data_IF_933940605465
#
_entry.id   IF_933940605465
#
_cell.length_a   1.000
_cell.length_b   1.000
_cell.length_c   1.000
_cell.angle_alpha   90.00
_cell.angle_beta   90.00
_cell.angle_gamma   90.00
#
_symmetry.space_group_name_H-M   'P 1'
#
loop_
_entity.id
_entity.type
_entity.pdbx_description
1 polymer ?
#
# COMPACT_ATOMS: atom_id res chain seq x y z
N UNK A 1 26.45 -18.18 24.35
CA UNK A 1 26.95 -19.70 23.84
C UNK A 1 25.44 -20.55 24.07
N UNK A 2 25.21 -20.47 22.00
CA UNK A 2 23.56 -21.55 21.84
C UNK A 2 23.77 -22.65 22.54
N UNK A 3 23.26 -23.45 22.13
CA UNK A 3 23.03 -24.96 23.02
C UNK A 3 23.62 -26.01 21.95
N UNK A 4 23.70 -25.34 21.13
CA UNK A 4 25.07 -26.33 20.45
C UNK A 4 26.18 -26.08 20.31
N UNK A 5 26.90 -24.70 21.01
CA UNK A 5 27.94 -24.11 21.43
C UNK A 5 28.29 -25.06 22.99
N UNK A 6 27.05 -25.32 23.22
CA UNK A 6 27.09 -25.66 24.71
C UNK A 6 27.05 -27.57 24.17
N UNK A 7 26.77 -27.85 24.17
CA UNK A 7 27.06 -28.91 23.35
C UNK A 7 28.28 -29.55 23.09
N UNK A 8 28.73 -28.94 21.91
CA UNK A 8 30.40 -29.21 21.81
C UNK A 8 30.81 -29.06 22.63
N UNK A 9 31.17 -27.47 23.45
CA UNK A 9 31.84 -27.63 25.17
C UNK A 9 31.41 -29.53 25.34
N UNK A 10 30.73 -29.30 26.07
CA UNK A 10 30.63 -30.62 26.54
C UNK A 10 31.00 -31.99 26.45
N UNK A 11 31.01 -32.00 25.10
CA UNK A 11 31.34 -33.38 24.09
C UNK A 11 32.96 -33.33 24.56
N UNK A 12 33.76 -32.43 24.07
CA UNK A 12 35.30 -32.24 23.94
C UNK A 12 35.53 -32.21 25.55
N UNK A 13 35.21 -31.50 26.52
CA UNK A 13 35.17 -31.49 28.36
C UNK A 13 35.03 -32.92 28.37
N UNK A 14 34.13 -33.67 28.24
CA UNK A 14 34.03 -35.62 28.78
C UNK A 14 34.80 -36.12 28.44
N UNK A 15 35.37 -35.82 26.91
CA UNK A 15 36.58 -36.64 26.93
C UNK A 15 38.05 -36.45 26.69
N UNK A 16 38.31 -35.34 27.20
CA UNK A 16 39.67 -34.96 27.58
C UNK A 16 39.74 -35.03 28.92
N UNK A 17 38.53 -35.42 29.76
CA UNK A 17 38.11 -35.89 31.34
C UNK A 17 38.31 -37.59 31.32
N UNK A 18 38.79 -38.02 30.06
CA UNK A 18 38.89 -39.86 30.03
C UNK A 18 37.71 -40.48 29.61
N UNK A 19 36.49 -39.82 28.91
CA UNK A 19 35.20 -40.67 28.45
C UNK A 19 35.37 -40.93 27.06
N UNK A 20 35.24 -42.05 26.93
CA UNK A 20 35.34 -42.82 25.42
C UNK A 20 34.34 -42.11 24.32
N UNK A 21 34.89 -41.78 23.00
CA UNK A 21 34.24 -40.73 22.70
C UNK A 21 33.04 -41.55 21.88
N UNK A 22 32.76 -42.52 21.90
CA UNK A 22 31.57 -43.75 21.41
C UNK A 22 30.62 -43.03 22.45
N UNK A 23 30.93 -43.25 23.98
CA UNK A 23 29.64 -43.06 25.08
C UNK A 23 29.93 -41.79 25.38
N UNK A 24 30.42 -40.56 24.68
CA UNK A 24 30.27 -39.45 24.91
C UNK A 24 29.12 -39.09 23.60
N UNK A 25 29.36 -39.60 22.62
CA UNK A 25 28.18 -39.47 21.21
C UNK A 25 27.02 -40.07 21.37
N UNK A 26 26.96 -41.46 22.21
CA UNK A 26 25.65 -42.21 22.32
C UNK A 26 24.56 -41.16 23.33
N UNK A 27 25.89 -40.49 24.41
CA UNK A 27 24.99 -39.84 25.80
C UNK A 27 24.17 -38.28 25.08
N UNK A 28 25.01 -37.61 24.01
CA UNK A 28 24.86 -36.93 23.62
C UNK A 28 24.25 -36.86 22.45
N UNK A 29 23.35 -37.73 22.01
CA UNK A 29 22.89 -38.43 20.79
C UNK A 29 23.58 -37.76 19.56
N UNK A 30 24.84 -37.81 19.33
CA UNK A 30 25.93 -37.53 17.88
C UNK A 30 26.45 -38.51 17.74
N UNK A 31 26.71 -38.59 16.43
CA UNK A 31 27.79 -39.74 16.27
C UNK A 31 29.27 -39.41 16.47
N UNK A 32 30.28 -40.56 16.45
CA UNK A 32 31.55 -40.56 17.04
C UNK A 32 31.73 -39.05 15.88
N UNK A 33 31.79 -39.65 15.20
CA UNK A 33 32.67 -38.58 13.88
C UNK A 33 32.32 -37.01 14.29
N UNK A 34 31.00 -36.67 14.79
CA UNK A 34 31.01 -35.48 15.44
C UNK A 34 31.88 -34.77 16.22
N UNK A 35 32.31 -35.74 17.68
CA UNK A 35 32.90 -35.62 18.46
C UNK A 35 34.24 -35.39 18.14
N UNK A 36 34.49 -36.80 17.09
CA UNK A 36 36.04 -36.39 16.95
C UNK A 36 36.32 -34.82 16.20
N UNK A 37 35.51 -34.67 15.29
CA UNK A 37 35.39 -33.24 14.52
C UNK A 37 35.54 -31.97 15.84
N UNK A 38 35.05 -32.21 16.42
CA UNK A 38 34.93 -30.79 17.26
C UNK A 38 36.45 -30.88 18.54
N UNK A 39 36.85 -31.82 18.79
CA UNK A 39 38.23 -32.24 19.41
C UNK A 39 39.55 -31.71 18.62
N UNK A 40 38.93 -32.14 17.25
CA UNK A 40 40.18 -31.86 16.39
C UNK A 40 40.54 -30.47 16.34
N UNK A 41 38.94 -29.50 16.87
CA UNK A 41 38.64 -28.16 16.36
C UNK A 41 39.53 -27.22 17.75
N UNK A 42 39.43 -28.65 18.97
CA UNK A 42 39.40 -27.51 20.01
C UNK A 42 41.15 -27.15 20.32
N UNK A 43 40.58 -25.99 20.98
CA UNK A 43 42.00 -24.81 20.90
C UNK A 43 42.11 -24.86 22.51
N UNK A 44 43.02 -24.49 23.08
CA UNK A 44 42.85 -24.22 24.66
C UNK A 44 43.22 -23.13 24.64
N UNK A 45 42.32 -21.90 25.41
CA UNK A 45 42.32 -21.14 25.68
C UNK A 45 41.67 -19.75 24.56
N UNK A 46 40.87 -20.24 23.39
CA UNK A 46 40.45 -19.59 22.27
C UNK A 46 38.69 -19.93 22.64
N UNK A 47 37.69 -18.79 22.68
CA UNK A 47 36.44 -19.15 22.90
C UNK A 47 35.76 -19.51 21.90
N UNK A 48 36.45 -19.23 20.07
CA UNK A 48 35.57 -19.06 18.65
C UNK A 48 35.87 -21.06 19.04
N UNK A 49 36.87 -21.59 19.08
CA UNK A 49 36.78 -23.13 18.70
C UNK A 49 35.26 -23.91 18.61
N UNK A 50 34.39 -23.62 19.24
CA UNK A 50 33.04 -24.22 19.54
C UNK A 50 32.05 -23.99 18.61
N UNK A 51 32.71 -22.79 18.15
CA UNK A 51 31.35 -21.88 16.66
C UNK A 51 31.91 -23.11 15.14
N UNK A 52 30.85 -22.81 14.71
CA UNK A 52 30.67 -23.48 13.41
C UNK A 52 31.35 -22.32 12.39
N UNK A 53 32.32 -23.13 11.22
CA UNK A 53 33.03 -22.11 10.56
C UNK A 53 32.23 -21.99 9.40
N UNK A 54 32.16 -20.92 8.91
CA UNK A 54 31.12 -20.44 7.24
C UNK A 54 31.33 -21.24 6.76
N UNK A 55 30.39 -21.75 6.03
CA UNK A 55 29.93 -22.45 5.06
C UNK A 55 30.37 -21.77 3.11
N UNK A 56 30.17 -20.45 3.59
CA UNK A 56 30.56 -19.62 2.67
C UNK A 56 31.34 -19.23 1.67
N UNK A 57 31.69 -19.82 0.50
CA UNK A 57 32.40 -19.61 -0.60
C UNK A 57 33.27 -18.34 -0.09
N UNK A 58 34.90 -18.41 -0.09
CA UNK A 58 36.43 -17.64 0.47
C UNK A 58 35.87 -16.53 -0.24
N UNK A 59 35.75 -16.94 -1.80
CA UNK A 59 35.50 -16.37 -2.95
C UNK A 59 34.07 -16.62 -3.73
N UNK A 60 33.77 -15.43 -4.07
CA UNK A 60 32.51 -15.27 -5.28
C UNK A 60 32.89 -14.73 -6.17
N UNK A 61 33.17 -15.96 -7.33
CA UNK A 61 33.61 -15.33 -8.92
C UNK A 61 32.81 -14.53 -9.36
N UNK A 62 31.23 -14.23 -9.51
CA UNK A 62 30.56 -13.52 -9.31
C UNK A 62 30.17 -12.32 -8.82
N UNK A 63 31.14 -11.97 -7.81
CA UNK A 63 30.66 -10.35 -7.16
C UNK A 63 30.58 -8.96 -7.79
N UNK A 64 30.22 -8.33 -7.67
CA UNK A 64 30.43 -7.15 -8.07
C UNK A 64 31.50 -6.96 -8.05
N UNK A 65 32.08 -5.97 -8.86
CA UNK A 65 33.21 -4.90 -8.69
C UNK A 65 33.30 -4.07 -7.56
N UNK A 66 34.30 -3.70 -6.97
CA UNK A 66 34.14 -3.19 -5.31
C UNK A 66 33.66 -1.43 -5.77
N UNK A 67 34.05 -0.62 -7.02
CA UNK A 67 33.96 0.01 -7.62
C UNK A 67 32.31 0.38 -7.64
N UNK A 68 31.72 -0.45 -8.02
CA UNK A 68 30.48 -0.59 -8.41
C UNK A 68 29.69 -0.50 -6.90
N UNK A 69 29.99 -1.47 -5.94
CA UNK A 69 29.28 -1.55 -4.50
C UNK A 69 29.41 0.04 -4.06
N UNK A 70 30.20 0.37 -4.28
CA UNK A 70 30.62 1.57 -3.61
C UNK A 70 29.46 2.21 -4.38
N UNK A 71 29.49 2.66 -5.62
CA UNK A 71 28.58 3.72 -6.37
C UNK A 71 27.01 3.39 -5.56
N UNK A 72 26.66 1.87 -5.72
CA UNK A 72 25.39 1.65 -5.17
C UNK A 72 25.28 2.20 -3.72
N UNK A 73 26.45 2.05 -3.37
CA UNK A 73 25.83 2.89 -1.43
C UNK A 73 26.28 4.26 -1.32
N UNK A 74 27.05 4.82 -2.37
CA UNK A 74 27.15 6.36 -2.36
C UNK A 74 25.41 6.70 -2.80
N UNK A 75 25.04 5.96 -4.12
CA UNK A 75 23.75 6.32 -4.59
C UNK A 75 22.42 6.30 -3.36
N UNK A 76 22.62 4.94 -2.76
CA UNK A 76 21.76 5.13 -1.44
C UNK A 76 21.67 6.02 -0.54
N UNK A 77 23.05 6.80 -0.33
CA UNK A 77 23.01 7.79 0.89
C UNK A 77 22.45 8.81 0.39
N UNK A 78 22.78 9.40 -0.91
CA UNK A 78 22.50 10.74 -1.08
C UNK A 78 20.88 10.62 -1.81
N UNK A 79 20.24 9.61 -1.50
CA UNK A 79 18.88 8.97 -2.19
C UNK A 79 18.31 9.34 -0.69
N UNK A 80 19.00 8.86 0.53
CA UNK A 80 18.90 8.56 1.99
C UNK A 80 18.91 10.33 2.24
N UNK A 81 19.30 11.25 2.32
CA UNK A 81 19.25 12.46 2.68
C UNK A 81 18.27 13.45 1.51
N UNK A 82 17.44 12.90 0.58
CA UNK A 82 16.34 13.94 0.26
C UNK A 82 15.20 13.52 0.83
N UNK A 83 14.66 14.38 1.09
CA UNK A 83 12.91 14.55 1.93
C UNK A 83 12.28 13.53 0.93
N UNK A 84 11.72 12.25 1.24
CA UNK A 84 10.43 11.53 0.31
C UNK A 84 10.78 10.94 -0.20
N UNK A 85 12.30 10.56 -0.56
CA UNK A 85 12.95 9.96 -1.83
C UNK A 85 12.93 8.38 -1.14
N UNK A 86 12.42 7.39 -2.85
CA UNK A 86 12.36 5.63 -2.58
C UNK A 86 13.66 5.64 -2.68
N UNK A 87 14.55 5.00 -1.61
CA UNK A 87 15.98 4.25 -1.29
C UNK A 87 15.94 2.80 -1.53
N UNK A 88 15.03 2.06 -2.20
CA UNK A 88 15.09 0.92 -2.29
C UNK A 88 15.99 0.91 -3.89
N UNK A 89 16.26 -1.08 -4.16
CA UNK A 89 17.27 -0.88 -5.56
C UNK A 89 16.17 -0.91 -6.53
N UNK A 90 15.89 -0.53 -6.67
CA UNK A 90 14.81 -0.03 -8.21
C UNK A 90 14.64 1.78 -8.63
N UNK A 91 14.66 2.35 -7.33
CA UNK A 91 15.31 3.97 -7.47
C UNK A 91 16.74 4.27 -7.26
N UNK A 92 17.30 3.04 -6.66
CA UNK A 92 19.16 3.22 -7.20
C UNK A 92 19.55 2.99 -8.23
N UNK A 93 18.46 1.70 -8.89
CA UNK A 93 18.70 1.48 -10.39
C UNK A 93 18.84 2.58 -11.67
N UNK A 94 17.24 3.68 -11.11
CA UNK A 94 17.34 4.86 -11.79
C UNK A 94 18.36 5.79 -11.80
N UNK A 95 18.67 5.99 -10.49
CA UNK A 95 19.63 7.09 -10.53
C UNK A 95 21.14 6.83 -11.18
N UNK A 96 21.40 5.10 -11.32
CA UNK A 96 22.74 5.05 -11.70
C UNK A 96 22.41 4.68 -13.67
N UNK A 97 20.95 4.88 -14.04
CA UNK A 97 21.04 4.47 -15.40
C UNK A 97 20.78 6.52 -15.90
N UNK A 98 20.57 7.36 -15.23
CA UNK A 98 21.28 8.77 -15.49
C UNK A 98 22.62 9.28 -15.09
N UNK A 99 23.67 8.22 -14.71
CA UNK A 99 24.91 8.11 -14.85
C UNK A 99 25.45 7.45 -16.14
N UNK A 100 24.35 7.45 -17.21
CA UNK A 100 25.20 6.73 -18.31
C UNK A 100 25.98 5.68 -17.85
N UNK A 101 25.91 4.94 -17.49
CA UNK A 101 26.74 3.65 -16.97
C UNK A 101 26.73 2.53 -18.04
N UNK A 102 27.93 1.85 -19.09
CA UNK A 102 27.78 1.38 -19.51
C UNK A 102 26.45 0.15 -19.66
N UNK A 103 27.04 -0.21 -18.43
CA UNK A 103 25.98 -1.80 -17.58
C UNK A 103 25.36 -1.13 -16.08
N UNK A 104 23.67 -1.59 -16.11
CA UNK A 104 23.45 -1.10 -14.87
C UNK A 104 23.45 -2.67 -14.29
N UNK A 105 23.40 -2.61 -12.82
CA UNK A 105 23.63 -4.20 -12.44
C UNK A 105 21.91 -4.31 -11.77
N UNK A 106 21.27 -5.51 -12.02
CA UNK A 106 19.99 -6.29 -11.89
C UNK A 106 19.85 -5.78 -10.88
N UNK A 107 18.72 -5.82 -10.42
CA UNK A 107 18.13 -5.08 -9.22
C UNK A 107 18.16 -6.07 -7.60
N UNK A 108 18.24 -7.01 -8.30
CA UNK A 108 18.22 -8.12 -7.71
C UNK A 108 20.16 -8.46 -6.89
N UNK A 109 20.53 -7.56 -7.94
CA UNK A 109 22.27 -7.95 -7.58
C UNK A 109 22.66 -6.11 -6.58
N UNK A 110 21.78 -4.81 -6.92
CA UNK A 110 21.52 -4.15 -6.37
C UNK A 110 21.32 -4.60 -4.45
N UNK A 111 19.98 -5.26 -4.34
CA UNK A 111 19.78 -5.91 -3.27
C UNK A 111 20.58 -6.51 -2.39
N UNK A 112 21.11 -7.56 -3.04
CA UNK A 112 22.46 -8.54 -2.39
C UNK A 112 23.42 -7.49 -2.24
N UNK A 113 23.79 -6.50 -3.02
CA UNK A 113 24.87 -4.98 -2.53
C UNK A 113 24.30 -4.44 -1.20
N UNK A 114 22.80 -3.98 -0.88
CA UNK A 114 22.61 -3.58 -0.03
C UNK A 114 23.02 -4.18 1.31
N UNK A 115 22.34 -5.63 1.02
CA UNK A 115 22.34 -6.73 2.10
C UNK A 115 23.36 -6.86 2.79
N UNK A 116 24.64 -7.12 1.89
CA UNK A 116 25.88 -7.10 2.62
C UNK A 116 26.27 -6.01 3.37
N UNK A 117 26.16 -4.86 2.85
CA UNK A 117 26.32 -3.46 3.45
C UNK A 117 25.41 -3.55 5.00
N UNK A 118 24.55 -4.37 5.10
CA UNK A 118 23.92 -4.08 6.37
C UNK A 118 22.76 -3.32 6.39
N UNK A 119 22.37 -3.16 4.81
CA UNK A 119 21.21 -2.68 4.49
C UNK A 119 19.83 -3.11 5.29
N UNK A 120 18.67 -2.81 5.87
CA UNK A 120 17.72 -3.61 6.26
C UNK A 120 16.93 -3.95 5.63
N UNK A 121 16.49 -5.66 5.23
CA UNK A 121 15.98 -6.19 4.24
C UNK A 121 14.36 -6.10 3.95
N UNK A 122 13.84 -5.84 2.91
CA UNK A 122 12.16 -5.93 3.06
C UNK A 122 11.79 -7.05 3.13
N UNK A 123 11.26 -7.13 4.58
CA UNK A 123 10.18 -7.86 4.82
C UNK A 123 9.40 -8.76 3.54
N UNK A 124 9.84 -10.30 3.23
CA UNK A 124 9.03 -10.44 1.95
C UNK A 124 7.72 -10.55 2.59
N UNK A 125 6.81 -9.87 1.91
CA UNK A 125 5.26 -10.13 2.10
C UNK A 125 4.99 -11.35 1.33
N UNK A 126 4.18 -12.36 2.44
CA UNK A 126 4.01 -13.54 2.04
C UNK A 126 2.47 -13.22 1.41
N UNK A 127 2.59 -13.59 -0.13
CA UNK A 127 1.36 -13.65 -0.79
C UNK A 127 0.45 -15.15 -0.25
N UNK A 128 -0.74 -14.73 0.34
CA UNK A 128 -1.60 -15.47 0.71
C UNK A 128 -2.47 -15.62 -1.34
N UNK A 129 -2.61 -16.94 -1.76
CA UNK A 129 -3.49 -17.13 -2.72
C UNK A 129 -4.83 -16.44 -1.95
N UNK A 130 -5.46 -15.86 -3.11
CA UNK A 130 -6.58 -15.15 -3.07
C UNK A 130 -7.77 -16.26 -2.79
N UNK A 131 -8.07 -16.30 -1.65
CA UNK A 131 -8.74 -17.44 -0.87
C UNK A 131 -10.42 -16.66 -0.83
N UNK A 132 -11.18 -17.11 -1.59
CA UNK A 132 -12.99 -16.42 -1.45
C UNK A 132 -13.57 -16.25 -2.64
N UNK A 133 -14.62 -15.56 -2.55
CA UNK A 133 -15.60 -15.24 -3.59
C UNK A 133 -15.08 -14.21 -4.52
N UNK A 134 -15.18 -14.32 -5.62
CA UNK A 134 -14.41 -13.48 -6.39
C UNK A 134 -15.08 -12.26 -6.62
N UNK A 135 -13.99 -10.94 -5.93
CA UNK A 135 -14.56 -9.52 -6.29
C UNK A 135 -14.99 -9.12 -7.23
N UNK A 136 -16.05 -8.20 -7.79
CA UNK A 136 -16.29 -7.50 -8.88
C UNK A 136 -15.33 -6.39 -9.36
N UNK A 137 -14.47 -6.49 -9.72
CA UNK A 137 -13.32 -5.85 -9.85
C UNK A 137 -13.10 -5.71 -11.57
N UNK A 138 -13.21 -4.55 -12.31
CA UNK A 138 -13.13 -4.32 -13.57
C UNK A 138 -11.71 -4.94 -13.65
N UNK A 139 -11.30 -4.67 -14.82
CA UNK A 139 -9.91 -4.62 -15.38
C UNK A 139 -9.18 -3.71 -14.76
N UNK A 140 -7.66 -3.55 -15.36
CA UNK A 140 -6.81 -2.48 -15.01
C UNK A 140 -7.07 -1.00 -15.69
N UNK A 141 -7.37 0.23 -14.54
CA UNK A 141 -8.12 1.69 -14.82
C UNK A 141 -7.11 1.74 -15.54
N UNK A 142 -7.48 2.88 -16.60
CA UNK A 142 -7.03 3.86 -17.42
C UNK A 142 -6.69 5.32 -16.75
N UNK A 143 -5.66 5.85 -16.86
CA UNK A 143 -5.70 7.31 -16.37
C UNK A 143 -7.12 7.70 -16.37
N UNK A 144 -7.65 8.12 -15.11
CA UNK A 144 -8.58 8.84 -14.67
C UNK A 144 -9.90 8.13 -14.67
N UNK A 145 -9.93 6.54 -14.62
CA UNK A 145 -11.19 5.84 -14.75
C UNK A 145 -11.35 5.74 -13.24
N UNK A 146 -10.64 5.13 -12.76
CA UNK A 146 -10.75 5.28 -11.27
C UNK A 146 -9.71 5.52 -10.43
N UNK A 147 -10.73 6.39 -9.10
CA UNK A 147 -9.73 7.14 -8.25
C UNK A 147 -10.32 6.43 -6.94
N UNK A 148 -9.34 6.21 -5.91
CA UNK A 148 -9.23 5.76 -5.00
C UNK A 148 -9.03 7.53 -3.77
N UNK A 149 -10.10 7.37 -2.89
CA UNK A 149 -10.16 8.96 -1.73
C UNK A 149 -9.98 7.87 -0.46
N UNK A 150 -9.59 8.44 0.30
CA UNK A 150 -9.78 7.97 1.93
C UNK A 150 -9.47 9.21 2.74
N UNK A 151 -9.31 9.31 3.79
CA UNK A 151 -9.55 10.12 5.12
C UNK A 151 -8.62 9.55 6.11
N UNK A 152 -7.43 10.03 6.32
CA UNK A 152 -6.73 9.54 7.18
C UNK A 152 -6.48 10.64 8.38
N UNK A 153 -6.89 10.23 9.75
CA UNK A 153 -7.00 10.99 10.40
C UNK A 153 -8.13 10.54 12.13
N UNK A 154 -8.21 11.20 13.09
CA UNK A 154 -7.79 12.25 13.63
C UNK A 154 -6.29 12.00 13.65
N UNK A 155 -5.49 12.88 13.58
CA UNK A 155 -4.11 12.99 13.85
C UNK A 155 -4.03 14.70 14.62
N UNK A 156 -2.90 14.88 15.06
CA UNK A 156 -2.72 15.99 16.19
C UNK A 156 -1.33 16.59 15.51
N UNK A 157 -0.96 17.82 15.59
CA UNK A 157 0.03 18.77 15.72
C UNK A 157 0.05 18.77 17.03
N UNK A 158 1.57 19.16 17.44
CA UNK A 158 1.77 20.04 19.04
C UNK A 158 0.84 20.79 19.11
N UNK A 159 0.56 20.68 20.45
CA UNK A 159 -0.58 21.45 21.08
C UNK A 159 -1.92 21.00 20.92
N UNK A 160 -2.39 19.68 20.44
CA UNK A 160 -3.43 19.38 20.08
C UNK A 160 -4.49 19.39 19.27
N UNK A 161 -4.01 19.92 18.26
CA UNK A 161 -4.95 20.81 17.11
C UNK A 161 -5.20 19.53 16.00
N UNK A 162 -6.30 19.10 16.12
CA UNK A 162 -6.72 17.78 15.56
C UNK A 162 -6.42 18.02 13.91
N UNK A 163 -6.61 17.48 12.62
CA UNK A 163 -6.48 17.51 11.78
C UNK A 163 -6.76 15.98 10.94
N UNK A 164 -7.25 16.04 9.49
CA UNK A 164 -7.62 15.00 8.44
C UNK A 164 -6.66 15.19 7.20
N UNK A 165 -6.43 14.49 6.60
CA UNK A 165 -5.24 14.48 5.83
C UNK A 165 -6.47 13.86 4.62
N UNK A 166 -6.99 14.28 3.57
CA UNK A 166 -8.14 13.92 2.68
C UNK A 166 -6.97 13.54 1.42
N UNK A 167 -6.44 11.83 1.18
CA UNK A 167 -5.74 11.65 -0.28
C UNK A 167 -7.02 11.21 -0.65
N UNK A 168 -6.25 11.32 -1.80
CA UNK A 168 -6.66 10.78 -3.76
C UNK A 168 -5.64 10.57 -4.57
N UNK A 169 -5.73 9.06 -4.73
CA UNK A 169 -5.38 8.40 -6.26
C UNK A 169 -5.49 8.19 -6.87
N UNK A 170 -4.95 8.43 -8.22
CA UNK A 170 -5.27 7.95 -9.57
C UNK A 170 -4.90 6.57 -9.51
N UNK A 171 -5.67 5.53 -10.42
CA UNK A 171 -5.29 3.93 -9.96
C UNK A 171 -4.50 3.73 -11.00
N UNK A 172 -4.93 4.37 -12.63
CA UNK A 172 -4.47 4.62 -13.65
C UNK A 172 -3.16 4.84 -14.04
N UNK A 173 -2.62 5.87 -13.46
CA UNK A 173 -0.98 6.58 -13.75
C UNK A 173 -0.39 6.45 -12.10
N UNK A 174 -0.92 6.28 -10.89
CA UNK A 174 -0.80 6.72 -9.30
C UNK A 174 -0.28 7.65 -9.04
N UNK A 175 -0.84 8.81 -9.98
CA UNK A 175 -0.77 10.33 -9.42
C UNK A 175 -1.99 10.79 -8.13
N UNK A 176 -1.49 11.57 -7.59
CA UNK A 176 -1.89 11.50 -6.17
C UNK A 176 -2.20 13.03 -5.63
N UNK A 177 -3.56 13.52 -4.68
CA UNK A 177 -3.52 14.63 -4.62
C UNK A 177 -3.83 14.90 -3.27
N UNK A 178 -3.61 15.54 -2.56
CA UNK A 178 -3.57 15.86 -0.73
C UNK A 178 -4.65 16.93 -0.75
N UNK A 179 -5.22 16.71 0.33
CA UNK A 179 -6.34 17.85 1.13
C UNK A 179 -6.26 18.23 2.70
N UNK A 180 -5.52 18.79 2.88
CA UNK A 180 -5.54 19.38 4.75
C UNK A 180 -7.29 19.36 5.14
N UNK A 181 -7.89 18.89 6.25
CA UNK A 181 -9.12 18.55 6.42
C UNK A 181 -9.51 19.17 8.29
N UNK A 182 -10.09 20.19 8.61
CA UNK A 182 -10.01 20.33 10.07
C UNK A 182 -11.05 19.36 10.27
N UNK A 183 -11.87 18.40 10.07
CA UNK A 183 -12.68 18.00 10.27
C UNK A 183 -13.52 16.92 9.37
N UNK A 184 -14.13 15.61 9.37
CA UNK A 184 -14.68 14.86 8.89
C UNK A 184 -15.82 14.78 7.67
N UNK A 185 -16.64 16.33 8.13
CA UNK A 185 -17.66 16.67 7.71
C UNK A 185 -17.99 16.27 6.17
N UNK A 186 -18.48 15.83 5.48
CA UNK A 186 -19.22 15.97 4.13
C UNK A 186 -19.04 17.11 3.64
N UNK A 187 -19.54 18.46 3.82
CA UNK A 187 -19.34 19.60 3.56
C UNK A 187 -17.65 20.00 3.24
N UNK A 188 -16.88 19.89 4.21
CA UNK A 188 -15.50 19.83 3.44
C UNK A 188 -14.89 18.52 3.03
N UNK A 189 -15.15 17.44 3.00
CA UNK A 189 -14.83 16.67 2.02
C UNK A 189 -15.09 17.15 0.77
N UNK A 190 -16.73 17.36 0.48
CA UNK A 190 -17.10 17.68 -0.88
C UNK A 190 -15.82 18.81 -1.55
N UNK A 191 -15.64 20.19 -0.67
CA UNK A 191 -14.92 21.61 -0.55
C UNK A 191 -13.43 20.76 -1.17
N UNK A 192 -12.71 20.03 -0.31
CA UNK A 192 -11.46 19.37 -0.45
C UNK A 192 -11.50 18.71 -1.78
N UNK A 193 -12.61 18.32 -2.44
CA UNK A 193 -12.45 16.99 -4.03
C UNK A 193 -12.60 18.29 -4.69
N UNK A 194 -13.31 19.11 -4.92
CA UNK A 194 -13.11 20.56 -5.91
C UNK A 194 -11.65 20.63 -5.94
N UNK A 195 -11.12 21.12 -5.21
CA UNK A 195 -9.70 21.29 -4.81
C UNK A 195 -8.58 20.38 -5.67
N UNK A 196 -9.15 18.81 -5.32
CA UNK A 196 -8.78 17.63 -5.81
C UNK A 196 -8.76 17.71 -6.97
N UNK A 197 -9.54 17.84 -7.90
CA UNK A 197 -10.16 17.73 -8.97
C UNK A 197 -9.57 18.81 -9.78
N UNK A 198 -9.28 20.18 -9.33
CA UNK A 198 -9.21 21.24 -9.99
C UNK A 198 -7.58 20.72 -10.20
N UNK A 199 -6.79 19.86 -9.56
CA UNK A 199 -5.36 19.65 -10.25
C UNK A 199 -5.33 18.07 -10.43
N UNK A 200 -5.88 17.07 -10.26
CA UNK A 200 -5.71 15.79 -10.09
C UNK A 200 -6.66 15.43 -11.88
N UNK A 201 -7.39 15.63 -11.81
CA UNK A 201 -8.66 15.87 -12.95
C UNK A 201 -9.82 15.00 -12.24
N UNK A 202 -11.04 15.00 -12.84
CA UNK A 202 -12.24 14.36 -12.48
C UNK A 202 -12.56 13.00 -13.53
N UNK A 203 -12.39 11.87 -12.41
CA UNK A 203 -12.82 10.59 -12.30
C UNK A 203 -13.53 10.08 -13.68
N UNK A 204 -13.96 8.39 -14.56
CA UNK A 204 -14.97 8.02 -14.81
C UNK A 204 -15.68 7.88 -13.04
N UNK A 205 -14.72 7.07 -12.68
CA UNK A 205 -15.53 6.48 -11.19
C UNK A 205 -14.72 6.70 -9.78
N UNK A 206 -15.60 7.04 -8.79
CA UNK A 206 -14.17 7.41 -7.45
C UNK A 206 -15.01 6.64 -6.22
N UNK A 207 -13.80 5.86 -5.86
CA UNK A 207 -14.16 4.64 -5.15
C UNK A 207 -14.04 5.60 -3.67
N UNK A 208 -15.08 5.04 -2.87
CA UNK A 208 -14.96 5.78 -1.34
C UNK A 208 -15.05 5.06 -0.08
N UNK A 209 -15.02 4.94 0.45
CA UNK A 209 -15.47 4.28 2.10
C UNK A 209 -16.60 4.66 2.91
N UNK A 210 -17.17 3.67 3.52
CA UNK A 210 -18.86 3.64 3.84
C UNK A 210 -19.31 4.59 5.08
N UNK A 211 -17.98 5.67 5.63
CA UNK A 211 -18.48 6.42 6.89
C UNK A 211 -18.75 7.80 5.96
N UNK A 212 -19.20 8.27 5.03
CA UNK A 212 -20.00 9.10 4.17
C UNK A 212 -21.22 8.58 4.32
N UNK A 213 -21.78 7.84 4.14
CA UNK A 213 -22.86 7.26 4.26
C UNK A 213 -23.38 6.26 5.34
N UNK A 214 -22.33 5.80 6.59
CA UNK A 214 -23.04 5.22 7.58
C UNK A 214 -23.96 4.90 8.21
N UNK A 215 -24.45 6.94 8.70
CA UNK A 215 -25.51 7.39 9.21
C UNK A 215 -26.29 7.61 8.10
N UNK A 216 -26.73 7.86 7.37
CA UNK A 216 -27.75 8.02 6.38
C UNK A 216 -28.86 6.86 5.91
N UNK A 217 -30.27 8.02 5.42
CA UNK A 217 -31.13 6.74 5.42
C UNK A 217 -32.07 7.45 4.10
N UNK A 218 -31.64 6.94 3.38
CA UNK A 218 -32.51 7.19 1.95
C UNK A 218 -31.90 8.45 1.31
N UNK A 219 -31.05 9.10 1.80
CA UNK A 219 -29.78 10.19 1.64
C UNK A 219 -28.55 10.01 1.10
N UNK A 220 -28.25 10.95 -0.04
CA UNK A 220 -26.81 11.45 -0.50
C UNK A 220 -26.37 12.40 0.51
N UNK A 221 -24.86 11.95 0.65
CA UNK A 221 -23.93 12.90 1.05
C UNK A 221 -23.89 13.89 -0.09
N UNK A 222 -23.33 15.38 0.33
CA UNK A 222 -22.79 16.49 -0.91
C UNK A 222 -21.84 16.26 -1.63
N UNK A 223 -20.63 15.32 -1.26
CA UNK A 223 -20.05 14.42 -1.82
C UNK A 223 -20.27 13.66 -2.92
N UNK A 224 -20.98 12.89 -2.77
CA UNK A 224 -21.97 12.06 -3.61
C UNK A 224 -22.55 13.14 -4.46
N UNK A 225 -23.02 14.34 -4.29
CA UNK A 225 -24.02 14.96 -5.16
C UNK A 225 -22.99 15.92 -6.36
N UNK A 226 -21.90 16.51 -5.82
CA UNK A 226 -20.54 16.94 -6.58
C UNK A 226 -20.30 15.59 -7.33
N UNK A 227 -20.00 14.58 -6.87
CA UNK A 227 -19.99 13.27 -8.07
C UNK A 227 -21.04 13.51 -8.95
N UNK A 228 -22.51 13.37 -8.77
CA UNK A 228 -23.18 12.82 -9.91
C UNK A 228 -23.38 14.63 -10.81
N UNK A 229 -23.71 15.50 -10.42
CA UNK A 229 -23.33 16.81 -10.58
C UNK A 229 -22.01 16.90 -11.93
N UNK A 230 -21.12 16.11 -11.63
CA UNK A 230 -19.82 16.02 -12.68
C UNK A 230 -19.97 14.80 -13.76
N UNK A 231 -20.85 13.88 -13.28
CA UNK A 231 -20.97 12.61 -14.35
C UNK A 231 -20.26 11.75 -13.69
N UNK A 232 -19.64 11.97 -12.64
CA UNK A 232 -18.69 10.43 -11.76
C UNK A 232 -19.45 9.75 -11.22
N UNK A 233 -19.24 8.32 -11.02
CA UNK A 233 -19.78 7.32 -10.62
C UNK A 233 -18.93 7.26 -8.77
N UNK A 234 -20.03 7.64 -7.92
CA UNK A 234 -19.26 6.65 -6.99
C UNK A 234 -19.64 5.28 -6.66
N UNK A 235 -18.53 4.97 -5.87
CA UNK A 235 -18.45 3.19 -5.64
C UNK A 235 -18.44 3.31 -4.43
N UNK A 236 -18.82 2.71 -3.18
CA UNK A 236 -19.02 2.57 -2.28
C UNK A 236 -18.56 0.72 -2.16
N UNK A 237 -17.07 0.61 -1.28
CA UNK A 237 -16.89 -0.82 -0.94
C UNK A 237 -17.70 -1.13 0.17
N UNK A 238 -17.50 -2.71 0.18
CA UNK A 238 -17.77 -3.65 1.07
C UNK A 238 -17.61 -2.86 2.81
N UNK A 239 -18.70 -3.40 3.41
CA UNK A 239 -17.86 -2.83 5.32
C UNK A 239 -16.90 -4.03 5.38
N UNK A 240 -16.94 -3.10 6.06
CA UNK A 240 -15.23 -3.71 6.81
C UNK A 240 -14.25 -4.37 6.26
N UNK A 241 -14.18 -4.28 5.15
CA UNK A 241 -13.05 -4.74 3.71
C UNK A 241 -12.17 -3.34 3.29
N UNK A 242 -11.36 -3.08 4.32
CA UNK A 242 -10.24 -1.88 4.18
C UNK A 242 -9.34 -2.10 2.70
N UNK A 243 -8.86 -3.72 3.03
CA UNK A 243 -8.03 -4.25 1.86
C UNK A 243 -8.41 -4.31 0.21
N UNK A 244 -9.98 -3.85 -0.14
CA UNK A 244 -10.82 -3.34 -1.22
C UNK A 244 -10.02 -1.95 -2.05
N UNK A 245 -9.74 -1.62 -0.70
CA UNK A 245 -8.82 -0.02 -1.48
C UNK A 245 -7.17 -0.12 -1.16
N UNK A 246 -6.72 -1.01 -1.69
CA UNK A 246 -5.44 -1.35 -1.50
C UNK A 246 -4.01 -0.53 -2.02
N UNK A 247 -4.43 0.31 -2.90
CA UNK A 247 -3.32 1.37 -4.02
C UNK A 247 -3.01 2.56 -2.89
N UNK A 248 -4.68 2.96 -2.58
CA UNK A 248 -4.58 4.42 -1.29
C UNK A 248 -4.17 4.15 -0.07
N UNK A 249 -4.36 2.87 0.75
CA UNK A 249 -3.39 2.32 1.61
C UNK A 249 -2.01 2.13 1.62
N UNK A 250 -1.40 1.69 0.52
CA UNK A 250 -0.16 1.46 0.59
C UNK A 250 0.43 3.23 -0.29
N UNK A 251 -0.17 4.07 -0.89
CA UNK A 251 -0.18 5.30 -0.45
C UNK A 251 -0.05 5.89 0.75
N UNK A 252 -1.22 5.89 1.64
CA UNK A 252 -1.24 6.69 3.14
C UNK A 252 0.24 5.81 3.61
N UNK A 253 0.33 4.76 3.65
CA UNK A 253 1.27 3.88 4.12
C UNK A 253 2.71 5.05 3.92
N UNK A 254 2.96 5.34 2.79
CA UNK A 254 3.73 6.12 2.61
C UNK A 254 4.01 7.64 3.02
N UNK A 255 2.63 8.14 2.77
CA UNK A 255 2.72 9.55 3.53
C UNK A 255 2.80 9.58 4.90
N UNK A 256 2.69 8.56 5.58
CA UNK A 256 3.07 8.38 7.14
C UNK A 256 4.20 8.25 7.20
N UNK A 257 4.50 7.13 6.56
CA UNK A 257 6.70 6.87 7.04
C UNK A 257 7.47 7.80 6.22
N UNK A 258 7.04 8.21 5.37
CA UNK A 258 8.23 9.26 4.53
C UNK A 258 7.95 10.88 4.48
N UNK A 259 6.93 10.62 4.79
CA UNK A 259 5.97 12.63 5.19
C UNK A 259 6.23 12.94 6.79
N UNK A 260 4.90 12.28 7.47
CA UNK A 260 4.29 12.86 8.63
C UNK A 260 4.93 12.62 9.78
N UNK A 261 5.69 11.19 9.42
CA UNK A 261 6.50 10.74 10.82
C UNK A 261 8.04 11.59 10.75
N UNK A 262 8.38 11.67 9.62
CA UNK A 262 10.05 12.66 9.82
C UNK A 262 9.74 13.86 9.84
N UNK A 263 8.77 14.61 9.38
CA UNK A 263 9.01 15.93 9.41
C UNK A 263 8.42 16.63 10.78
N UNK A 264 8.65 17.97 11.29
CA UNK A 264 8.13 18.93 12.43
C UNK A 264 7.50 19.70 11.91
N UNK A 265 6.63 20.55 11.97
CA UNK A 265 5.41 21.23 11.39
C UNK A 265 5.03 22.13 12.57
N UNK A 266 5.00 23.40 12.15
CA UNK A 266 4.44 24.83 13.40
C UNK A 266 3.20 25.12 13.40
N UNK A 267 2.76 24.29 12.27
CA UNK A 267 1.28 24.70 12.22
C UNK A 267 0.28 24.19 10.82
N UNK A 268 -0.96 24.25 11.16
CA UNK A 268 -1.76 23.81 10.07
C UNK A 268 -1.51 24.29 8.49
N UNK A 269 -1.08 25.78 8.23
CA UNK A 269 -0.81 26.35 6.95
C UNK A 269 0.54 25.78 6.68
N UNK A 270 1.45 25.61 7.46
CA UNK A 270 3.27 25.15 7.51
C UNK A 270 2.88 23.51 6.73
N UNK A 271 2.26 22.58 7.47
CA UNK A 271 1.70 21.15 7.04
C UNK A 271 0.69 21.18 5.85
N UNK A 272 0.07 22.22 5.50
CA UNK A 272 -0.67 22.17 4.33
C UNK A 272 0.49 22.41 2.98
N UNK A 273 1.23 23.38 3.60
CA UNK A 273 2.06 23.66 2.13
C UNK A 273 3.43 22.13 2.22
N UNK A 274 3.67 21.91 2.93
CA UNK A 274 4.52 20.68 2.77
C UNK A 274 3.56 19.55 2.59
N UNK A 275 2.34 19.14 2.71
CA UNK A 275 1.71 17.89 2.34
C UNK A 275 1.81 18.19 0.31
N UNK A 276 1.30 19.55 0.15
CA UNK A 276 1.71 20.15 -1.47
C UNK A 276 3.06 19.58 -1.97
N UNK A 277 4.13 20.06 -1.55
CA UNK A 277 5.67 19.74 -1.95
C UNK A 277 5.62 17.69 -2.14
N UNK A 278 5.08 17.60 -0.82
CA UNK A 278 4.87 15.96 -0.92
C UNK A 278 4.29 15.29 -1.75
N UNK A 279 2.85 15.83 -2.17
CA UNK A 279 2.17 15.72 -3.84
C UNK A 279 2.79 15.86 -4.90
N UNK A 280 3.51 17.01 -5.55
CA UNK A 280 4.40 17.61 -6.27
C UNK A 280 5.67 16.42 -6.37
N UNK A 281 6.54 15.86 -5.23
CA UNK A 281 7.42 15.05 -4.91
C UNK A 281 7.07 13.73 -5.67
N UNK A 282 5.87 13.38 -5.36
CA UNK A 282 5.44 12.21 -5.30
C UNK A 282 4.85 11.94 -6.76
N UNK A 283 4.36 13.12 -7.30
CA UNK A 283 3.71 12.57 -8.53
C UNK A 283 4.86 12.99 -9.92
N UNK A 284 6.63 13.06 -9.50
CA UNK A 284 7.48 13.53 -9.93
C UNK A 284 8.41 12.87 -9.89
N UNK A 285 8.69 12.18 -8.74
CA UNK A 285 9.96 11.31 -8.21
C UNK A 285 9.46 10.08 -8.06
N UNK A 286 8.41 9.61 -7.45
CA UNK A 286 7.82 8.32 -6.98
C UNK A 286 7.43 7.69 -8.51
N UNK A 287 8.46 6.69 -8.20
CA UNK A 287 8.57 5.63 -9.37
C UNK A 287 7.70 3.67 -8.71
N UNK A 288 6.95 3.56 -10.06
CA UNK A 288 6.06 1.94 -9.40
C UNK A 288 6.26 1.53 -11.26
N UNK A 289 6.40 0.31 -10.49
CA UNK A 289 6.63 -0.80 -11.10
C UNK A 289 5.50 -1.28 -12.46
N UNK A 290 4.28 -0.82 -11.54
CA UNK A 290 3.33 -1.20 -12.81
C UNK A 290 2.92 0.24 -13.49
N UNK A 291 3.75 1.32 -13.79
CA UNK A 291 3.74 2.09 -14.85
C UNK A 291 4.76 2.00 -15.35
N UNK A 292 5.15 0.69 -15.65
CA UNK A 292 6.65 0.34 -16.34
C UNK A 292 8.36 0.99 -15.97
N UNK A 293 7.62 1.41 -14.16
CA UNK A 293 9.07 1.96 -13.74
C UNK A 293 9.12 3.82 -13.74
N UNK A 294 8.29 4.31 -14.58
CA UNK A 294 7.86 6.16 -14.33
C UNK A 294 7.38 5.82 -13.42
N UNK A 295 7.30 7.45 -13.18
CA UNK A 295 6.86 8.48 -12.57
C UNK A 295 5.54 8.50 -12.71
N UNK A 296 4.51 8.66 -12.34
CA UNK A 296 2.98 9.28 -12.59
C UNK A 296 2.97 10.63 -13.53
N UNK A 297 3.66 11.22 -13.42
CA UNK A 297 3.80 12.31 -14.66
C UNK A 297 4.25 11.71 -16.19
N UNK A 298 5.16 11.55 -15.66
CA UNK A 298 6.46 10.65 -17.07
C UNK A 298 5.40 9.44 -17.47
N UNK A 299 4.61 9.20 -16.89
CA UNK A 299 3.38 7.56 -17.83
C UNK A 299 2.39 8.52 -18.41
N UNK A 300 2.12 9.80 -17.56
CA UNK A 300 0.92 10.37 -18.45
C UNK A 300 1.34 11.25 -19.74
N UNK A 301 2.68 11.46 -19.57
CA UNK A 301 3.51 12.58 -20.97
C UNK A 301 3.55 11.27 -22.12
N UNK A 302 4.04 9.92 -21.75
CA UNK A 302 3.85 8.79 -22.51
C UNK A 302 2.48 8.68 -23.39
N UNK A 303 2.01 8.56 -22.34
CA UNK A 303 0.15 8.31 -23.11
C UNK A 303 -0.05 9.61 -23.82
N UNK A 304 0.57 10.77 -23.82
CA UNK A 304 -0.35 11.93 -24.32
C UNK A 304 -1.98 12.20 -23.69
N UNK A 305 -1.56 11.92 -22.19
CA UNK A 305 -3.08 11.94 -21.35
C UNK A 305 -3.32 13.61 -21.21
N UNK A 306 -4.39 13.81 -20.77
CA UNK A 306 -4.41 15.27 -20.27
C UNK A 306 -5.82 14.95 -19.27
N UNK A 307 -5.38 15.38 -18.50
CA UNK A 307 -6.94 15.33 -17.12
C UNK A 307 -7.88 16.08 -17.97
N UNK A 308 -9.07 16.14 -17.47
CA UNK A 308 -10.56 17.05 -17.19
C UNK A 308 -10.33 17.89 -15.81
N UNK A 309 -9.80 18.56 -16.13
CA UNK A 309 -9.85 19.56 -14.61
C UNK A 309 -10.89 20.14 -13.93
N UNK A 310 -11.14 20.09 -13.31
CA UNK A 310 -12.38 21.32 -12.42
C UNK A 310 -11.99 22.44 -12.75
N UNK A 311 -13.12 23.13 -13.55
CA UNK A 311 -12.68 24.74 -13.55
C UNK A 311 -12.90 25.32 -12.14
N UNK A 312 -11.98 26.08 -12.14
CA UNK A 312 -12.24 27.34 -10.70
C UNK A 312 -13.42 28.08 -10.46
N UNK A 313 -13.98 27.76 -9.42
CA UNK A 313 -15.27 28.55 -8.24
C UNK A 313 -16.22 27.45 -8.96
N UNK A 314 -16.00 26.04 -9.49
CA UNK A 314 -17.56 25.26 -8.98
C UNK A 314 -17.66 25.51 -7.77
N UNK A 315 -19.06 25.24 -7.88
CA UNK A 315 -20.08 24.99 -6.58
C UNK A 315 -20.97 23.52 -6.34
N UNK A 316 -20.70 23.18 -5.43
CA UNK A 316 -21.28 22.19 -4.91
C UNK A 316 -22.71 22.20 -4.97
N UNK A 317 -24.14 21.42 -5.84
CA UNK A 317 -25.04 21.62 -6.24
C UNK A 317 -25.98 22.02 -4.96
N UNK A 318 -26.79 22.73 -4.86
CA UNK A 318 -28.21 23.04 -4.25
C UNK A 318 -28.86 22.32 -3.95
N UNK A 319 -29.11 21.42 -4.88
CA UNK A 319 -30.25 19.70 -5.12
C UNK A 319 -29.60 18.98 -5.43
N UNK A 320 -30.08 17.71 -5.59
CA UNK A 320 -29.53 16.67 -5.38
C UNK A 320 -29.76 16.77 -6.68
N UNK A 321 -28.62 16.38 -7.60
CA UNK A 321 -28.78 16.15 -9.17
C UNK A 321 -30.05 14.77 -9.63
N UNK A 322 -30.51 15.19 -10.51
CA UNK A 322 -31.47 13.91 -10.93
C UNK A 322 -30.85 12.67 -11.87
N UNK A 323 -29.70 12.73 -12.02
CA UNK A 323 -29.17 11.83 -13.38
C UNK A 323 -27.66 11.33 -11.96
N UNK A 324 -27.72 10.50 -12.91
CA UNK A 324 -26.58 9.47 -12.52
C UNK A 324 -26.43 8.46 -12.09
N UNK A 325 -25.92 7.23 -11.52
CA UNK A 325 -25.75 6.27 -10.71
C UNK A 325 -25.04 6.46 -9.55
N UNK A 326 -25.39 5.61 -8.57
CA UNK A 326 -24.58 5.08 -7.11
C UNK A 326 -24.14 3.59 -6.95
N UNK A 327 -23.18 3.21 -6.99
CA UNK A 327 -22.71 1.67 -6.77
C UNK A 327 -21.84 1.69 -5.28
N UNK A 328 -22.94 0.21 -4.78
CA UNK A 328 -22.96 -0.27 -3.58
C UNK A 328 -22.17 -1.65 -3.76
N UNK A 329 -21.05 -1.76 -3.86
CA UNK A 329 -20.69 -3.37 -3.63
C UNK A 329 -20.35 -3.67 -2.33
N UNK A 330 -21.44 -5.23 -2.08
CA UNK A 330 -21.71 -5.71 -0.98
C UNK A 330 -21.28 -7.00 -0.77
N UNK A 331 -20.70 -7.77 0.10
CA UNK A 331 -20.80 -9.23 0.28
C UNK A 331 -22.52 -9.63 1.10
N UNK A 332 -22.66 -10.37 0.75
CA UNK A 332 -24.07 -10.80 1.13
C UNK A 332 -23.62 -12.44 2.00
N UNK A 333 -24.19 -12.13 3.38
CA UNK A 333 -23.75 -12.59 4.87
C UNK A 333 -25.00 -13.90 4.81
N UNK A 334 -24.61 -15.13 5.53
CA UNK A 334 -25.65 -15.75 5.73
C UNK A 334 -26.91 -15.55 6.17
N UNK A 335 -27.05 -13.98 6.66
CA UNK A 335 -28.32 -13.32 7.10
C UNK A 335 -29.07 -12.74 5.41
N UNK A 336 -28.53 -13.42 4.39
CA UNK A 336 -28.89 -12.49 3.03
C UNK A 336 -29.32 -11.42 3.03
N UNK A 337 -29.11 -11.12 4.04
CA UNK A 337 -29.52 -9.10 4.03
C UNK A 337 -28.48 -8.10 3.19
N UNK A 338 -28.82 -7.58 2.19
CA UNK A 338 -27.79 -6.19 1.60
C UNK A 338 -28.34 -4.85 2.16
N UNK A 339 -27.23 -4.38 2.50
CA UNK A 339 -27.31 -2.96 3.07
C UNK A 339 -27.39 -1.93 2.36
N UNK A 340 -27.98 -0.92 1.86
CA UNK A 340 -27.91 -0.12 0.96
C UNK A 340 -28.82 1.42 2.07
N UNK A 341 -27.98 2.29 2.39
CA UNK A 341 -28.69 3.64 2.65
C UNK A 341 -29.69 3.59 3.92
N UNK A 342 -29.49 2.57 5.27
CA UNK A 342 -30.15 2.24 6.07
C UNK A 342 -31.84 1.07 5.84
N UNK A 343 -31.60 0.64 4.44
CA UNK A 343 -32.72 -0.42 3.77
C UNK A 343 -31.92 -2.03 4.45
N UNK A 344 -32.63 -2.91 4.61
CA UNK A 344 -32.08 -4.18 4.58
C UNK A 344 -33.19 -5.14 3.23
N UNK A 345 -32.28 -5.43 2.78
CA UNK A 345 -33.14 -5.99 1.39
C UNK A 345 -32.67 -7.78 1.21
N UNK A 346 -33.90 -8.22 1.76
CA UNK A 346 -33.50 -9.89 1.98
C UNK A 346 -33.21 -10.21 0.19
N UNK A 347 -32.38 -11.16 -0.29
CA UNK A 347 -31.72 -11.32 -1.31
C UNK A 347 -31.91 -13.28 -1.21
N UNK A 348 -32.17 -13.43 -2.09
CA UNK A 348 -32.02 -15.03 -2.10
C UNK A 348 -30.96 -16.28 -1.68
N UNK A 349 -30.97 -17.40 -1.39
CA UNK A 349 -29.96 -18.27 -0.72
C UNK A 349 -28.84 -18.20 -1.69
N UNK A 350 -28.78 -18.43 -2.87
CA UNK A 350 -27.66 -18.69 -3.67
C UNK A 350 -27.07 -17.73 -3.60
N UNK A 351 -27.29 -16.54 -3.41
CA UNK A 351 -26.56 -15.30 -2.98
C UNK A 351 -25.46 -15.27 -1.95
N UNK A 352 -25.81 -16.14 -0.94
CA UNK A 352 -24.88 -16.16 0.48
C UNK A 352 -23.48 -15.80 0.14
N UNK A 353 -22.57 -15.31 0.48
CA UNK A 353 -21.46 -15.31 0.26
C UNK A 353 -20.38 -14.68 -0.44
N UNK A 354 -21.51 -14.30 -1.81
CA UNK A 354 -21.10 -13.92 -3.29
C UNK A 354 -21.30 -12.37 -2.58
N UNK A 355 -20.27 -11.74 -3.67
CA UNK A 355 -20.86 -10.03 -4.06
C UNK A 355 -21.53 -9.95 -4.95
N UNK A 356 -22.96 -8.86 -4.39
CA UNK A 356 -23.08 -7.91 -5.10
C UNK A 356 -23.19 -6.60 -5.61
N UNK A 357 -23.26 -6.02 -6.76
CA UNK A 357 -23.59 -4.67 -6.98
C UNK A 357 -24.50 -3.96 -6.73
N UNK A 358 -25.12 -3.33 -6.07
CA UNK A 358 -26.35 -2.26 -5.66
C UNK A 358 -25.70 -1.19 -6.85
N UNK A 359 -26.42 -1.03 -7.37
CA UNK A 359 -26.81 0.44 -8.48
C UNK A 359 -27.94 0.90 -8.13
N UNK A 360 -27.85 2.35 -7.27
CA UNK A 360 -28.88 3.01 -7.29
C UNK A 360 -28.87 4.19 -8.55
N UNK A 361 -29.72 3.84 -9.53
CA UNK A 361 -30.26 5.32 -10.55
C UNK A 361 -31.15 6.13 -9.85
N UNK A 362 -30.81 6.92 -9.71
CA UNK A 362 -31.19 8.59 -8.81
C UNK A 362 -32.39 9.05 -9.85
N UNK A 363 -32.15 8.95 -11.18
CA UNK A 363 -33.57 9.99 -12.30
C UNK A 363 -34.25 8.94 -11.85
N UNK A 364 -34.40 7.63 -12.08
CA UNK A 364 -35.18 6.04 -11.87
C UNK A 364 -35.82 6.30 -10.07
N UNK A 365 -34.90 6.45 -9.12
CA UNK A 365 -36.04 6.17 -8.17
C UNK A 365 -35.41 4.67 -7.66
N UNK A 366 -34.74 3.99 -8.48
CA UNK A 366 -34.75 2.39 -8.90
C UNK A 366 -33.46 1.86 -8.13
N UNK A 367 -33.65 0.87 -7.13
CA UNK A 367 -32.04 0.49 -7.00
C UNK A 367 -32.11 -0.71 -7.40
N UNK A 368 -31.52 -1.42 -8.24
CA UNK A 368 -31.00 -2.99 -9.50
C UNK A 368 -29.92 -3.24 -8.84
N UNK A 369 -29.89 -4.50 -8.58
CA UNK A 369 -28.81 -5.30 -7.44
C UNK A 369 -28.10 -6.55 -8.90
N UNK A 370 -27.25 -6.53 -9.22
CA UNK A 370 -26.61 -6.85 -10.06
C UNK A 370 -25.25 -8.23 -9.40
N UNK A 371 -25.94 -9.53 -10.23
CA UNK A 371 -24.26 -10.42 -9.64
C UNK A 371 -24.09 -10.95 -10.92
N UNK A 372 -22.38 -11.50 -10.90
CA UNK A 372 -22.10 -11.88 -12.14
C UNK A 372 -22.40 -11.04 -13.45
N UNK A 373 -22.60 -9.70 -13.60
CA UNK A 373 -22.76 -9.33 -14.96
C UNK A 373 -24.50 -9.04 -15.13
N UNK A 374 -25.62 -10.18 -14.45
CA UNK A 374 -26.83 -9.91 -14.44
C UNK A 374 -27.61 -9.27 -13.33
N UNK A 375 -28.74 -8.79 -13.36
CA UNK A 375 -29.54 -8.45 -12.96
C UNK A 375 -30.29 -9.27 -12.14
N UNK A 376 -30.84 -9.59 -10.58
CA UNK A 376 -31.03 -10.48 -9.87
C UNK A 376 -32.04 -10.10 -9.22
N UNK A 377 -32.46 -8.34 -8.67
CA UNK A 377 -33.52 -7.91 -8.70
C UNK A 377 -34.07 -6.20 -8.69
N UNK A 378 -34.81 -6.13 -8.59
CA UNK A 378 -34.91 -4.66 -8.80
C UNK A 378 -36.64 -4.23 -8.09
N UNK A 379 -36.12 -2.76 -7.37
CA UNK A 379 -36.84 -2.29 -6.42
C UNK A 379 -37.19 -1.08 -6.60
N UNK A 380 -38.48 -0.35 -6.27
CA UNK A 380 -38.28 0.98 -6.20
C UNK A 380 -37.31 1.34 -4.72
N UNK A 381 -36.57 2.91 -5.15
CA UNK A 381 -36.01 3.24 -4.09
C UNK A 381 -36.03 4.92 -4.12
N UNK A 382 -36.71 5.41 -3.16
CA UNK A 382 -37.19 6.92 -3.27
C UNK A 382 -36.08 7.78 -2.18
N UNK A 383 -35.33 8.55 -2.54
CA UNK A 383 -34.07 9.23 -1.98
C UNK A 383 -35.14 10.39 -1.54
N UNK A 384 -35.07 10.84 -0.03
CA UNK A 384 -35.45 12.23 0.44
C UNK A 384 -33.93 13.27 -0.21
N UNK A 385 -35.24 14.06 -1.11
CA UNK A 385 -34.07 15.31 -1.45
C UNK A 385 -33.73 16.23 0.10
#
# INVERSE_FOLDING_TARGET
MDGEERLRAEAVRRVLAGERAREVAAALQRSERWVFKWLERYEPGAPEWVREHSRAPKRVANRSAPKLEALVLSVRTRLAKQPWAQIGAPAIAWELEKLHLRQIPELRTIERILERAGAPRRERRIRYAAKGTPYPAGARPGPNQLQEADLVGPRHLSGAIPFYAFNVIDLGRRAAALELQPSKSDAVTAASLIRVWGRLGIPVRLKLDNWLIARLSHSLPLTVWLCLALGVIPVFVPFREPWRQGVIEHFNDTFDKRFFRTERFSGLTHLARRMRGFEDFHNTHHRYAALGRATPTEFAARLGFQPRLLEPGFQVPEKLPRRGRVEFIRLIRSDRLLHVLGEQIVLGPELVHEYVTAILHVRRGELEVVHGGRTVKRLDFALRG
#
